data_IF_703005193493
#
_entry.id   IF_703005193493
#
_cell.length_a   1.000
_cell.length_b   1.000
_cell.length_c   1.000
_cell.angle_alpha   90.00
_cell.angle_beta   90.00
_cell.angle_gamma   90.00
#
_symmetry.space_group_name_H-M   'P 1'
#
loop_
_entity.id
_entity.type
_entity.pdbx_description
1 polymer ?
#
# COMPACT_ATOMS: atom_id res chain seq x y z
N UNK A 1 -14.90 -17.29 -7.99
CA UNK A 1 -15.04 -15.79 -7.08
C UNK A 1 -14.04 -15.17 -7.63
N UNK A 2 -14.15 -14.10 -8.05
CA UNK A 2 -13.22 -13.38 -8.38
C UNK A 2 -12.78 -13.00 -7.37
N UNK A 3 -11.56 -12.58 -6.52
CA UNK A 3 -10.95 -12.45 -5.80
C UNK A 3 -10.52 -10.57 -5.81
N UNK A 4 -10.22 -10.09 -4.46
CA UNK A 4 -10.08 -8.70 -4.73
C UNK A 4 -8.83 -8.05 -4.96
N UNK A 5 -8.07 -7.44 -5.08
CA UNK A 5 -7.05 -7.27 -5.68
C UNK A 5 -6.65 -5.91 -4.47
N UNK A 6 -4.67 -6.56 -4.28
CA UNK A 6 -4.59 -5.65 -3.22
C UNK A 6 -3.47 -5.30 -3.36
N UNK A 7 -2.81 -3.95 -2.93
CA UNK A 7 -1.84 -3.02 -3.31
C UNK A 7 -1.21 -3.13 -2.23
N UNK A 8 0.20 -3.42 -2.09
CA UNK A 8 1.03 -3.22 -1.18
C UNK A 8 2.79 -2.42 -1.39
N UNK A 9 3.67 -2.23 -0.64
CA UNK A 9 4.51 -1.28 -0.75
C UNK A 9 4.67 -0.12 -0.28
N UNK A 10 5.70 0.63 0.01
CA UNK A 10 6.39 1.67 0.60
C UNK A 10 5.37 2.80 0.40
N UNK A 11 5.80 3.78 1.12
CA UNK A 11 4.70 5.13 0.91
C UNK A 11 5.37 5.97 -0.55
N UNK A 12 4.64 6.75 -0.90
CA UNK A 12 4.90 7.52 -2.23
C UNK A 12 5.55 6.49 -3.66
N UNK A 13 4.72 5.11 -3.31
CA UNK A 13 4.72 4.28 -4.89
C UNK A 13 3.97 4.54 -5.18
N UNK A 14 2.75 5.07 -5.34
CA UNK A 14 1.80 5.69 -6.19
C UNK A 14 0.70 4.57 -5.95
N UNK A 15 0.16 3.59 -4.94
CA UNK A 15 0.01 3.27 -4.54
C UNK A 15 -2.40 3.73 -4.79
N UNK A 16 -2.09 4.47 -4.05
CA UNK A 16 -3.93 5.17 -4.45
C UNK A 16 -4.01 5.70 -6.06
N UNK A 17 -2.97 5.86 -6.91
CA UNK A 17 -3.45 6.65 -8.12
C UNK A 17 -3.13 5.67 -9.05
N UNK A 18 -2.65 4.26 -8.75
CA UNK A 18 -2.54 2.79 -9.93
C UNK A 18 -3.83 2.37 -8.88
N UNK A 19 -4.69 2.18 -7.50
CA UNK A 19 -5.49 1.49 -7.20
C UNK A 19 -6.95 2.45 -7.96
N UNK A 20 -6.84 3.28 -7.78
CA UNK A 20 -8.16 4.07 -8.58
C UNK A 20 -8.35 4.08 -10.26
N UNK A 21 -7.12 3.84 -10.69
CA UNK A 21 -7.15 3.42 -12.42
C UNK A 21 -7.96 1.91 -12.37
N UNK A 22 -7.28 1.06 -11.79
CA UNK A 22 -7.16 -0.25 -11.70
C UNK A 22 -8.78 -0.54 -11.49
N UNK A 23 -9.38 -0.21 -9.70
CA UNK A 23 -10.62 -0.24 -9.63
C UNK A 23 -11.96 0.45 -10.62
N UNK A 24 -11.32 1.62 -11.62
CA UNK A 24 -12.20 2.17 -12.54
C UNK A 24 -12.27 0.83 -13.55
N UNK A 25 -11.08 0.23 -14.40
CA UNK A 25 -10.88 -0.42 -15.49
C UNK A 25 -11.64 -1.98 -14.41
N UNK A 26 -11.66 -2.65 -13.73
CA UNK A 26 -12.29 -3.73 -13.36
C UNK A 26 -13.60 -3.40 -12.82
N UNK A 27 -14.16 -2.48 -12.65
CA UNK A 27 -15.74 -1.69 -12.11
C UNK A 27 -15.73 -2.20 -11.25
N UNK A 28 -14.61 -2.06 -10.29
CA UNK A 28 -14.72 -2.42 -8.86
C UNK A 28 -14.73 -0.85 -7.79
N UNK A 29 -15.51 -1.29 -6.19
CA UNK A 29 -14.72 -0.44 -5.59
C UNK A 29 -13.22 -0.29 -5.32
N UNK A 30 -13.19 0.89 -4.82
CA UNK A 30 -11.60 1.47 -4.28
C UNK A 30 -11.74 1.78 -2.76
N UNK A 31 -10.84 1.17 -2.33
CA UNK A 31 -10.46 1.32 -0.66
C UNK A 31 -9.45 2.04 -0.42
N UNK A 32 -8.78 2.81 0.05
CA UNK A 32 -7.44 3.31 0.83
C UNK A 32 -7.77 3.11 2.13
N UNK A 33 -7.02 2.28 2.63
CA UNK A 33 -7.09 2.08 4.18
C UNK A 33 -6.42 3.69 5.01
N UNK A 34 -5.51 4.05 4.55
CA UNK A 34 -4.74 4.55 5.30
C UNK A 34 -6.40 6.25 5.32
N UNK A 35 -7.04 6.62 4.04
CA UNK A 35 -8.14 7.64 4.11
C UNK A 35 -9.34 6.95 4.68
N UNK A 36 -9.52 5.69 4.87
CA UNK A 36 -10.45 4.91 5.72
C UNK A 36 -10.24 5.46 7.17
N UNK A 37 -9.36 5.32 7.78
CA UNK A 37 -9.01 5.71 8.96
C UNK A 37 -8.83 6.93 9.08
N UNK A 38 -8.48 8.05 8.51
CA UNK A 38 -8.41 9.24 8.67
C UNK A 38 -9.57 9.53 8.86
N UNK A 39 -10.92 9.20 8.00
CA UNK A 39 -11.89 9.39 8.12
C UNK A 39 -12.71 8.77 9.07
N UNK A 40 -12.95 7.89 9.51
CA UNK A 40 -12.91 7.37 10.70
C UNK A 40 -12.51 7.71 11.64
N UNK A 41 -11.39 8.20 12.57
CA UNK A 41 -10.91 8.76 13.55
C UNK A 41 -11.15 10.46 13.42
N UNK A 42 -11.43 10.93 11.89
CA UNK A 42 -11.80 12.79 12.39
C UNK A 42 -10.29 13.16 12.35
N UNK A 43 -9.32 12.39 12.41
CA UNK A 43 -7.79 12.66 12.16
C UNK A 43 -6.71 12.80 11.22
N UNK A 44 -5.83 13.19 11.15
CA UNK A 44 -4.69 12.93 9.98
C UNK A 44 -3.91 11.50 10.61
N UNK A 45 -3.45 10.38 10.27
CA UNK A 45 -2.38 9.73 10.97
C UNK A 45 -1.57 10.17 11.53
N UNK A 46 -0.86 11.39 11.13
CA UNK A 46 0.08 11.83 11.57
C UNK A 46 -0.64 12.06 13.27
N UNK A 47 -1.74 12.90 13.33
CA UNK A 47 -2.44 13.24 14.72
C UNK A 47 -2.48 11.85 15.54
N UNK A 48 -3.11 10.93 14.99
CA UNK A 48 -3.05 9.50 15.83
C UNK A 48 -1.92 9.18 15.91
N UNK A 49 -1.01 9.01 15.77
CA UNK A 49 0.57 8.59 16.53
C UNK A 49 0.83 9.36 17.02
N UNK A 50 0.85 10.77 16.59
CA UNK A 50 1.33 11.57 17.89
C UNK A 50 0.11 11.76 19.30
N UNK A 51 -1.13 11.28 19.50
CA UNK A 51 -1.95 11.60 20.46
C UNK A 51 -2.27 10.26 21.10
N UNK A 52 -2.19 9.08 20.13
CA UNK A 52 -3.09 7.55 20.60
C UNK A 52 -1.48 6.65 20.64
N UNK A 53 -0.26 6.91 19.89
CA UNK A 53 0.29 6.04 19.52
C UNK A 53 0.30 5.09 18.32
N UNK A 54 1.77 4.60 18.54
CA UNK A 54 1.30 3.60 17.16
C UNK A 54 0.93 2.33 17.51
N UNK A 55 1.04 2.01 18.75
CA UNK A 55 -0.23 0.36 18.53
C UNK A 55 -1.77 0.78 18.70
N UNK A 56 -1.98 2.02 18.68
CA UNK A 56 -3.00 2.09 18.97
C UNK A 56 -3.82 2.20 16.92
N UNK A 57 -2.99 2.79 16.13
CA UNK A 57 -2.57 2.99 14.69
C UNK A 57 -2.69 1.01 14.54
N UNK A 58 -1.88 0.70 14.18
CA UNK A 58 -2.01 -0.76 14.43
C UNK A 58 -2.83 -1.51 14.16
N UNK A 59 -3.43 -1.31 15.53
CA UNK A 59 -5.18 -2.16 16.13
C UNK A 59 -5.76 -2.12 15.05
N UNK A 60 -6.20 -0.41 14.49
CA UNK A 60 -7.36 0.19 13.59
C UNK A 60 -7.07 0.08 12.17
N UNK A 61 -5.56 0.38 12.12
CA UNK A 61 -5.08 -0.05 9.81
C UNK A 61 -5.63 -1.48 10.18
N UNK A 62 -5.23 -2.82 11.29
CA UNK A 62 -5.41 -4.02 11.04
C UNK A 62 -7.35 -4.31 11.16
N UNK A 63 -7.46 -3.99 11.85
CA UNK A 63 -9.47 -3.95 12.37
C UNK A 63 -9.74 -3.87 10.53
N UNK A 64 -9.49 -2.15 10.17
CA UNK A 64 -10.32 -2.08 8.84
C UNK A 64 -9.82 -2.65 8.17
N UNK A 65 -8.39 -2.97 7.45
CA UNK A 65 -7.91 -3.78 6.65
C UNK A 65 -9.05 -5.25 6.73
N UNK A 66 -8.73 -6.29 7.52
CA UNK A 66 -9.88 -7.57 7.49
C UNK A 66 -11.02 -6.93 7.04
N UNK A 67 -11.62 -6.12 7.28
CA UNK A 67 -12.70 -5.29 7.18
C UNK A 67 -13.52 -5.25 5.48
N UNK A 68 -12.00 -4.55 5.29
CA UNK A 68 -12.31 -4.25 3.44
C UNK A 68 -11.84 -5.36 2.42
N UNK A 69 -11.02 -6.28 3.11
CA UNK A 69 -10.26 -8.04 2.45
C UNK A 69 -11.83 -8.34 2.58
N UNK A 70 -12.69 -8.49 3.49
CA UNK A 70 -13.99 -9.38 3.00
C UNK A 70 -14.79 -8.88 2.42
N UNK A 71 -14.81 -7.72 1.80
CA UNK A 71 -15.62 -7.49 0.72
C UNK A 71 -15.32 -8.03 -0.15
N UNK A 72 -16.25 -7.44 -1.43
CA UNK A 72 -15.67 -8.32 -2.74
C UNK A 72 -15.70 -7.22 -3.89
N UNK A 73 -15.10 -7.35 -5.40
CA UNK A 73 -15.01 -6.31 -6.02
C UNK A 73 -14.45 -5.53 -5.77
N UNK A 74 -13.25 -5.80 -4.71
CA UNK A 74 -12.48 -3.99 -4.60
C UNK A 74 -11.10 -4.35 -4.62
N UNK A 75 -10.78 -2.44 -5.28
CA UNK A 75 -8.86 -2.79 -5.06
C UNK A 75 -8.81 -1.98 -3.47
N UNK A 76 -7.59 -2.62 -2.97
CA UNK A 76 -7.56 -2.40 -1.65
C UNK A 76 -6.01 -1.37 -1.95
N UNK A 77 -5.84 -0.24 -1.47
CA UNK A 77 -4.44 0.47 -1.11
C UNK A 77 -4.23 0.15 0.61
N UNK A 78 -3.10 -0.71 0.75
CA UNK A 78 -2.68 -0.73 2.26
C UNK A 78 -1.68 0.48 2.21
N UNK A 79 -1.90 0.85 3.70
CA UNK A 79 -0.89 1.77 4.56
C UNK A 79 0.77 1.27 4.32
N UNK A 80 1.40 1.71 4.26
CA UNK A 80 3.15 1.16 3.84
C UNK A 80 3.63 0.17 5.06
N UNK A 81 2.90 0.27 6.40
CA UNK A 81 3.01 -0.48 7.27
C UNK A 81 2.44 -2.00 7.38
N UNK A 82 1.04 -2.09 6.63
CA UNK A 82 0.25 -2.89 7.16
C UNK A 82 0.68 -4.06 6.78
N UNK A 83 1.38 -4.19 5.29
CA UNK A 83 1.71 -5.53 5.27
C UNK A 83 3.13 -6.41 6.32
N UNK A 84 3.34 -5.75 7.11
CA UNK A 84 4.26 -6.35 8.17
C UNK A 84 3.12 -7.23 9.09
N UNK A 85 1.99 -6.83 9.12
CA UNK A 85 0.93 -7.59 9.90
C UNK A 85 0.48 -8.67 9.26
N UNK A 86 0.80 -9.98 9.97
CA UNK A 86 0.55 -11.44 10.16
C UNK A 86 -0.78 -11.75 9.31
N UNK A 87 -1.64 -11.17 10.19
CA UNK A 87 -3.05 -11.30 10.03
C UNK A 87 -3.52 -10.80 9.02
N UNK A 88 -2.91 -9.62 8.41
CA UNK A 88 -3.18 -9.03 6.80
C UNK A 88 -2.71 -9.52 6.22
N UNK A 89 -1.47 -10.25 5.99
CA UNK A 89 -0.67 -10.96 5.57
C UNK A 89 -1.93 -12.06 4.88
N UNK A 90 -2.01 -12.73 6.12
CA UNK A 90 -3.10 -14.07 5.82
C UNK A 90 -4.65 -14.15 5.59
N UNK A 91 -5.11 -12.75 5.31
CA UNK A 91 -6.46 -12.41 5.23
C UNK A 91 -6.36 -12.14 3.67
N UNK A 92 -5.17 -11.12 3.27
CA UNK A 92 -4.76 -10.38 2.34
C UNK A 92 -4.91 -12.39 1.37
N UNK A 93 -4.14 -13.11 1.72
CA UNK A 93 -4.06 -14.03 0.74
C UNK A 93 -5.08 -15.31 0.68
N UNK A 94 -6.00 -14.96 1.23
CA UNK A 94 -7.24 -15.73 1.30
C UNK A 94 -8.22 -15.18 0.63
N UNK A 95 -8.84 -13.71 0.13
CA UNK A 95 -9.31 -12.77 -0.55
C UNK A 95 -8.86 -12.30 -1.22
N UNK A 96 -7.75 -12.12 -1.30
CA UNK A 96 -7.32 -10.86 -2.75
C UNK A 96 -5.94 -11.33 -3.37
N UNK A 97 -5.88 -11.12 -4.37
CA UNK A 97 -4.17 -10.99 -5.05
C UNK A 97 -3.34 -10.06 -4.53
N UNK A 98 -2.68 -9.87 -3.63
CA UNK A 98 -1.65 -9.02 -3.81
C UNK A 98 -0.32 -8.93 -4.45
N UNK A 99 0.03 -7.57 -4.83
CA UNK A 99 0.94 -6.96 -5.78
C UNK A 99 1.57 -5.60 -4.91
N UNK A 100 3.12 -6.48 -4.77
CA UNK A 100 4.05 -5.39 -4.71
C UNK A 100 4.96 -4.52 -5.26
N UNK A 101 4.64 -3.28 -5.51
CA UNK A 101 4.60 -2.08 -6.07
C UNK A 101 6.21 -1.82 -5.82
N UNK A 102 7.17 -2.11 -6.38
CA UNK A 102 8.24 -2.37 -5.70
C UNK A 102 9.48 -0.56 -6.55
N UNK A 103 8.80 0.04 -6.33
CA UNK A 103 9.91 1.14 -6.62
C UNK A 103 11.31 1.40 -5.95
N UNK A 104 12.44 1.55 -6.51
CA UNK A 104 13.90 1.93 -5.76
C UNK A 104 13.79 3.20 -4.96
N UNK A 105 14.38 2.73 -3.86
CA UNK A 105 14.46 3.67 -2.81
C UNK A 105 14.85 5.18 -3.22
N UNK A 106 16.15 5.48 -4.35
CA UNK A 106 16.28 6.42 -4.79
C UNK A 106 15.17 7.38 -5.10
N UNK A 107 14.30 6.63 -5.91
CA UNK A 107 13.66 7.07 -6.58
C UNK A 107 11.98 7.71 -5.47
N UNK A 108 11.74 6.82 -4.63
CA UNK A 108 11.13 7.57 -3.63
C UNK A 108 11.48 8.53 -2.60
N UNK A 109 12.93 8.63 -2.54
CA UNK A 109 13.61 9.89 -1.69
C UNK A 109 13.03 10.62 -2.71
N UNK A 110 13.31 11.09 -3.86
CA UNK A 110 12.91 12.07 -4.77
C UNK A 110 11.67 12.38 -4.71
N UNK A 111 10.52 11.02 -4.74
CA UNK A 111 9.10 12.07 -4.73
C UNK A 111 9.21 12.48 -3.39
N UNK A 112 9.73 11.94 -2.36
CA UNK A 112 9.11 12.28 -0.65
C UNK A 112 9.88 14.08 -0.61
N UNK A 113 11.09 13.96 -1.30
CA UNK A 113 11.52 15.67 -1.13
C UNK A 113 10.39 16.54 -1.91
N UNK A 114 9.88 16.67 -2.74
CA UNK A 114 8.90 16.81 -3.88
C UNK A 114 7.48 17.53 -2.92
N UNK A 115 7.11 16.45 -2.18
CA UNK A 115 6.25 16.26 -1.27
C UNK A 115 5.71 17.56 -0.22
N UNK A 116 5.26 18.23 -0.51
CA UNK A 116 5.63 20.04 0.31
C UNK A 116 4.99 19.51 2.08
N UNK A 117 4.01 18.58 2.26
CA UNK A 117 3.21 18.56 3.49
C UNK A 117 4.30 17.05 4.67
N UNK A 118 5.35 17.65 4.55
CA UNK A 118 6.17 17.03 5.71
C UNK A 118 6.70 18.22 6.16
N UNK A 119 7.16 18.66 7.21
CA UNK A 119 7.90 19.75 7.95
C UNK A 119 9.91 18.61 8.05
N UNK A 120 10.42 19.42 8.18
CA UNK A 120 11.56 19.27 7.14
C UNK A 120 12.83 18.90 8.41
N UNK A 121 12.78 17.91 8.97
CA UNK A 121 13.97 17.63 9.72
C UNK A 121 14.96 16.83 9.06
N UNK A 122 16.04 17.13 9.87
CA UNK A 122 17.44 16.87 8.73
C UNK A 122 17.32 15.94 8.12
N UNK A 123 17.63 16.46 6.46
CA UNK A 123 17.81 15.72 5.52
C UNK A 123 18.37 14.61 4.58
N UNK A 124 19.73 14.57 5.94
CA UNK A 124 20.52 12.86 5.35
C UNK A 124 19.95 11.71 6.07
N UNK A 125 19.61 12.59 7.87
CA UNK A 125 19.35 11.30 9.10
C UNK A 125 17.91 10.86 8.59
N UNK A 126 16.61 11.38 7.78
CA UNK A 126 15.66 10.73 7.39
C UNK A 126 15.60 10.44 5.63
N UNK A 127 16.50 10.36 5.18
CA UNK A 127 17.15 9.35 4.12
C UNK A 127 17.60 8.30 4.74
N UNK A 128 18.36 8.06 5.33
CA UNK A 128 18.82 7.01 5.73
C UNK A 128 17.79 6.14 6.89
N UNK A 129 16.78 7.26 6.84
CA UNK A 129 15.75 6.26 8.36
C UNK A 129 14.43 5.74 6.75
N UNK A 130 14.85 6.55 6.02
CA UNK A 130 13.58 6.01 4.68
C UNK A 130 14.39 4.32 4.07
N UNK A 131 15.70 4.89 3.79
CA UNK A 131 16.21 3.69 3.18
C UNK A 131 16.15 2.19 4.44
N UNK A 132 16.58 2.41 5.62
CA UNK A 132 16.88 1.61 6.59
C UNK A 132 14.99 1.03 6.78
N UNK A 133 14.07 1.69 6.28
CA UNK A 133 12.43 1.12 6.74
C UNK A 133 12.17 0.55 5.57
N UNK A 134 12.59 0.88 4.40
CA UNK A 134 12.94 0.36 2.86
C UNK A 134 13.38 -1.19 2.92
N UNK A 135 14.61 -1.31 3.29
CA UNK A 135 14.86 -2.52 3.46
C UNK A 135 14.72 -3.60 4.69
N UNK A 136 14.12 -3.00 5.63
CA UNK A 136 13.61 -3.55 7.06
C UNK A 136 12.21 -4.24 6.02
N UNK A 137 11.45 -4.06 5.34
CA UNK A 137 10.38 -3.60 5.18
C UNK A 137 9.59 -4.83 3.75
N UNK A 138 11.11 -4.81 3.03
CA UNK A 138 10.96 -5.66 1.81
C UNK A 138 10.76 -6.84 1.77
N UNK A 139 11.15 -7.60 2.94
CA UNK A 139 11.23 -8.95 3.42
C UNK A 139 9.63 -9.75 3.05
N UNK A 140 8.77 -8.44 3.96
CA UNK A 140 7.16 -8.84 4.00
C UNK A 140 6.57 -8.86 2.89
N UNK A 141 7.09 -7.39 1.82
CA UNK A 141 6.06 -7.12 0.96
C UNK A 141 6.35 -8.27 -0.09
N UNK A 142 7.81 -8.91 -0.24
CA UNK A 142 8.26 -10.34 -0.91
C UNK A 142 7.35 -11.09 -0.61
N UNK A 143 6.54 -11.05 0.36
CA UNK A 143 5.26 -12.29 0.10
C UNK A 143 3.93 -11.81 -0.64
N UNK A 144 3.82 -10.64 -0.91
CA UNK A 144 2.74 -10.27 -2.09
C UNK A 144 2.55 -11.60 -3.27
N UNK A 145 1.54 -11.87 -3.80
CA UNK A 145 1.76 -12.81 -4.65
C UNK A 145 2.05 -12.49 -5.99
N UNK A 146 2.48 -11.16 -6.42
CA UNK A 146 3.53 -10.83 -7.64
C UNK A 146 4.29 -9.65 -7.46
N UNK A 147 5.42 -9.28 -7.68
CA UNK A 147 6.22 -7.83 -7.43
C UNK A 147 6.15 -7.35 -8.82
N UNK A 148 5.96 -6.24 -8.80
CA UNK A 148 6.10 -5.42 -10.13
C UNK A 148 7.02 -4.46 -9.43
N UNK A 149 7.98 -4.51 -10.44
CA UNK A 149 9.37 -3.96 -10.66
C UNK A 149 8.71 -2.54 -11.52
N UNK A 150 8.78 -1.25 -10.79
CA UNK A 150 8.34 0.18 -11.39
C UNK A 150 9.59 0.84 -11.47
N UNK A 151 11.02 0.28 -11.95
CA UNK A 151 12.26 0.85 -11.99
C UNK A 151 11.92 2.12 -13.47
N UNK A 152 11.63 1.22 -14.20
CA UNK A 152 11.67 1.69 -16.06
C UNK A 152 9.77 1.66 -16.47
N UNK A 153 8.83 1.34 -15.53
CA UNK A 153 7.19 1.33 -15.98
C UNK A 153 6.95 2.35 -16.16
N UNK A 154 6.19 2.69 -16.96
CA UNK A 154 5.10 4.09 -17.18
C UNK A 154 4.35 3.57 -16.31
N UNK A 155 3.34 4.55 -16.17
CA UNK A 155 1.78 4.23 -15.29
C UNK A 155 1.10 3.16 -15.90
N UNK A 156 0.54 3.67 -17.08
CA UNK A 156 -0.02 2.57 -18.06
C UNK A 156 0.63 1.37 -18.06
N UNK A 157 1.89 1.14 -18.06
CA UNK A 157 2.45 -0.48 -18.11
C UNK A 157 1.87 -0.65 -16.65
N UNK A 158 2.37 -0.25 -15.80
CA UNK A 158 1.98 -0.80 -14.31
C UNK A 158 0.93 -1.33 -14.37
N UNK A 159 -0.05 -0.34 -14.97
CA UNK A 159 -1.58 -0.73 -14.85
C UNK A 159 -1.91 -2.22 -15.55
N UNK A 160 -1.55 -2.55 -16.99
CA UNK A 160 -1.50 -3.36 -18.15
C UNK A 160 -1.13 -4.50 -17.41
N UNK A 161 0.56 -4.43 -16.87
CA UNK A 161 0.60 -5.44 -16.36
C UNK A 161 -0.01 -6.48 -15.03
N UNK A 162 0.13 -5.39 -14.16
CA UNK A 162 -1.19 -5.56 -13.45
C UNK A 162 -2.16 -6.79 -13.77
N UNK A 163 -3.01 -6.12 -14.42
CA UNK A 163 -4.50 -6.25 -15.14
C UNK A 163 -4.17 -7.96 -15.94
N UNK A 164 -3.06 -7.74 -16.42
CA UNK A 164 -2.60 -9.02 -17.20
C UNK A 164 -2.29 -10.91 -16.09
N UNK A 165 -1.75 -10.22 -14.91
CA UNK A 165 -1.50 -11.14 -13.92
C UNK A 165 -2.33 -11.17 -12.87
N UNK A 166 -3.47 -10.50 -12.84
CA UNK A 166 -4.66 -10.69 -11.99
C UNK A 166 -5.83 -11.52 -12.89
N UNK A 167 -6.13 -11.41 -14.18
CA UNK A 167 -6.93 -12.45 -15.20
C UNK A 167 -6.81 -13.49 -15.17
N UNK A 168 -5.15 -13.58 -15.19
CA UNK A 168 -4.44 -15.29 -15.28
C UNK A 168 -5.21 -16.24 -14.82
N UNK A 169 -5.28 -17.05 -15.31
CA UNK A 169 -6.20 -18.66 -14.13
C UNK A 169 -5.02 -19.08 -13.27
N UNK A 170 -5.41 -19.16 -12.09
CA UNK A 170 -4.68 -19.54 -10.90
C UNK A 170 -5.17 -21.27 -11.01
N UNK A 171 -4.51 -22.07 -11.06
CA UNK A 171 -4.35 -23.62 -10.64
C UNK A 171 -3.84 -23.79 -9.29
#
# INVERSE_FOLDING_TARGET
MEKNLTLTGMMAVGKTTIGKRLAKKLKYNFADIDKIIEKKEGHSISSIFKNKGESYFRKIEKDITIIELKKINTVISLGGGAFLNSSIRKYARKHSVSFWLDVPVETLLKRLKKSKNRPVLNKEKKNDSIKKIYYMRKKFYNQANYRINCKTLTLKHIIEKILYLYEKPRN
#
